data_IF_536005401803
#
_entry.id   IF_536005401803
#
_cell.length_a   1.000
_cell.length_b   1.000
_cell.length_c   1.000
_cell.angle_alpha   90.00
_cell.angle_beta   90.00
_cell.angle_gamma   90.00
#
_symmetry.space_group_name_H-M   'P 1'
#
loop_
_entity.id
_entity.type
_entity.pdbx_description
1 polymer ?
#
# COMPACT_ATOMS: atom_id res chain seq x y z
N UNK A 1 0.48 -12.39 10.64
CA UNK A 1 1.96 -12.95 11.42
C UNK A 1 1.69 -13.35 12.63
N UNK A 2 2.23 -14.16 13.29
CA UNK A 2 2.41 -15.09 14.64
C UNK A 2 2.45 -14.33 15.70
N UNK A 3 3.35 -13.45 15.37
CA UNK A 3 3.86 -12.47 16.44
C UNK A 3 4.54 -11.41 15.81
N UNK A 4 5.06 -10.42 17.02
CA UNK A 4 5.27 -9.33 16.45
C UNK A 4 4.36 -7.73 16.71
N UNK A 5 5.04 -6.73 16.07
CA UNK A 5 4.71 -5.61 16.16
C UNK A 5 4.00 -5.14 14.95
N UNK A 6 4.29 -5.54 13.60
CA UNK A 6 3.95 -5.23 12.32
C UNK A 6 3.33 -6.03 11.36
N UNK A 7 2.69 -5.48 10.48
CA UNK A 7 2.32 -6.25 9.31
C UNK A 7 3.12 -5.65 8.08
N UNK A 8 3.85 -6.84 7.23
CA UNK A 8 4.21 -6.39 5.98
C UNK A 8 3.51 -6.32 5.04
N UNK A 9 3.40 -5.38 3.91
CA UNK A 9 1.90 -5.77 2.66
C UNK A 9 2.68 -5.60 1.23
N UNK A 10 2.69 -6.44 0.89
CA UNK A 10 2.99 -6.58 -0.83
C UNK A 10 1.94 -6.22 -1.92
N UNK A 11 2.28 -5.31 -2.16
CA UNK A 11 0.90 -4.78 -3.35
C UNK A 11 1.85 -5.41 -4.83
N UNK A 12 1.22 -4.66 -5.88
CA UNK A 12 1.62 -5.20 -7.19
C UNK A 12 2.97 -4.27 -7.41
N UNK A 13 4.11 -4.59 -8.37
CA UNK A 13 5.12 -3.67 -8.72
C UNK A 13 4.58 -2.68 -9.05
N UNK A 14 5.37 -1.32 -8.64
CA UNK A 14 4.83 0.32 -8.98
C UNK A 14 3.91 0.85 -7.84
N UNK A 15 3.18 -0.33 -7.24
CA UNK A 15 1.95 0.59 -6.32
C UNK A 15 2.38 0.76 -4.91
N UNK A 16 3.24 1.10 -4.44
CA UNK A 16 3.39 1.21 -2.82
C UNK A 16 3.21 2.17 -2.57
N UNK A 17 3.79 3.33 -3.53
CA UNK A 17 3.84 4.99 -3.18
C UNK A 17 2.57 5.56 -3.82
N UNK A 18 2.17 4.67 -4.62
CA UNK A 18 0.64 5.29 -5.65
C UNK A 18 -0.53 4.88 -4.29
N UNK A 19 -0.31 3.60 -3.42
CA UNK A 19 -1.32 3.46 -2.30
C UNK A 19 -1.58 4.15 -1.66
N UNK A 20 0.30 4.60 -0.61
CA UNK A 20 0.30 5.41 0.47
C UNK A 20 -0.40 7.01 -0.14
N UNK A 21 0.19 7.35 -1.22
CA UNK A 21 -0.77 8.74 -1.63
C UNK A 21 -2.25 8.64 -1.76
N UNK A 22 -2.68 7.61 -2.45
CA UNK A 22 -3.89 7.13 -2.24
C UNK A 22 -4.83 7.12 -0.90
N UNK A 23 -4.36 6.09 -0.06
CA UNK A 23 -4.63 6.74 1.23
C UNK A 23 -4.78 7.98 1.82
N UNK A 24 -3.42 8.84 2.11
CA UNK A 24 -3.38 10.08 2.42
C UNK A 24 -4.51 10.96 1.88
N UNK A 25 -4.92 10.75 0.77
CA UNK A 25 -6.10 11.77 -0.19
C UNK A 25 -7.13 11.50 0.58
N UNK A 26 -7.62 9.85 1.53
CA UNK A 26 -8.52 9.74 1.96
C UNK A 26 -8.74 9.74 3.19
N UNK A 27 -7.87 10.67 3.99
CA UNK A 27 -7.85 11.28 5.23
C UNK A 27 -6.58 10.10 6.06
N UNK A 28 -5.83 9.12 5.74
CA UNK A 28 -5.44 8.03 6.28
C UNK A 28 -3.54 8.25 6.08
N UNK A 29 -3.13 8.01 6.80
CA UNK A 29 -1.81 8.54 6.90
C UNK A 29 -0.93 7.00 7.64
N UNK A 30 -0.34 6.53 6.15
CA UNK A 30 0.46 5.41 6.37
C UNK A 30 1.90 5.63 6.37
N UNK A 31 2.96 4.13 6.76
CA UNK A 31 4.22 4.41 6.82
C UNK A 31 4.42 5.01 5.37
N UNK A 32 5.65 5.40 4.95
CA UNK A 32 5.50 5.91 3.94
C UNK A 32 6.47 4.59 2.67
N UNK A 33 6.04 4.14 1.87
CA UNK A 33 6.63 3.29 0.55
C UNK A 33 8.15 3.50 0.99
N UNK A 34 8.52 2.43 1.10
CA UNK A 34 9.70 1.75 1.07
C UNK A 34 10.99 2.00 2.61
N UNK A 35 10.23 2.51 3.63
CA UNK A 35 10.90 2.98 4.73
C UNK A 35 11.08 1.75 4.95
N UNK A 36 10.77 0.34 4.91
CA UNK A 36 11.68 -1.26 5.13
C UNK A 36 13.37 -1.52 4.47
N UNK A 37 13.64 -0.44 3.83
CA UNK A 37 14.41 -0.73 2.90
C UNK A 37 16.06 -0.04 3.58
N UNK A 38 17.03 -0.08 2.57
CA UNK A 38 17.76 0.98 2.88
C UNK A 38 18.10 2.24 2.03
N UNK A 39 18.07 3.24 2.60
CA UNK A 39 18.03 4.64 1.84
C UNK A 39 16.43 4.70 1.42
N UNK A 40 15.25 4.23 1.98
CA UNK A 40 13.95 4.19 1.60
C UNK A 40 13.51 4.11 0.66
N UNK A 41 14.34 3.36 -0.48
CA UNK A 41 13.97 2.79 -1.63
C UNK A 41 14.04 1.48 -1.59
N UNK A 42 12.46 0.88 -1.90
CA UNK A 42 12.17 0.15 -2.48
C UNK A 42 12.27 -0.35 -3.89
N UNK A 43 13.33 -1.66 -4.26
CA UNK A 43 13.55 -1.93 -6.16
C UNK A 43 12.66 -2.01 -6.50
N UNK A 44 11.83 -2.58 -5.91
CA UNK A 44 9.70 -3.22 -6.70
C UNK A 44 8.67 -2.23 -6.57
N UNK A 45 9.06 -1.06 -5.51
CA UNK A 45 7.77 -0.18 -4.87
C UNK A 45 6.24 -0.92 -4.94
N UNK A 46 6.62 -2.43 -3.65
CA UNK A 46 5.41 -3.34 -3.22
C UNK A 46 5.35 -2.92 -2.14
N UNK A 47 6.08 -2.74 -0.98
CA UNK A 47 6.14 -2.70 -0.18
C UNK A 47 5.33 -1.63 1.01
N UNK A 48 4.41 -2.00 1.63
CA UNK A 48 4.10 -0.96 2.94
C UNK A 48 4.07 -1.55 4.31
N UNK A 49 4.61 -0.74 5.37
CA UNK A 49 4.37 -1.25 6.49
C UNK A 49 3.07 -0.56 7.39
N UNK A 50 2.70 -1.78 7.86
CA UNK A 50 1.53 -1.65 8.66
C UNK A 50 1.76 -1.82 10.43
N UNK A 51 1.33 -0.87 11.03
CA UNK A 51 1.43 -0.49 12.77
C UNK A 51 0.30 -0.77 13.29
N UNK A 52 -0.04 -2.03 13.69
CA UNK A 52 -1.43 -2.04 14.24
C UNK A 52 -1.46 -1.80 15.53
N UNK A 53 -0.51 -1.53 16.29
CA UNK A 53 -0.65 -1.57 17.92
C UNK A 53 -0.76 -0.25 18.28
N UNK A 54 -0.42 0.77 17.56
CA UNK A 54 -0.93 2.22 17.88
C UNK A 54 -2.19 2.94 18.15
N UNK A 55 -2.89 2.49 17.04
CA UNK A 55 -4.26 3.03 17.05
C UNK A 55 -5.27 2.22 18.30
N UNK A 56 -6.65 2.36 18.29
CA UNK A 56 -7.84 1.56 19.21
C UNK A 56 -7.79 0.84 18.25
N UNK A 57 -8.66 -0.26 18.18
CA UNK A 57 -9.48 -1.73 16.80
C UNK A 57 -10.33 -0.84 16.60
N UNK A 58 -11.17 0.30 16.65
CA UNK A 58 -11.92 1.46 16.06
C UNK A 58 -11.58 1.84 14.92
N UNK A 59 -10.40 2.66 15.44
CA UNK A 59 -9.78 3.36 14.50
C UNK A 59 -8.66 2.66 13.20
N UNK A 60 -8.04 1.42 13.98
CA UNK A 60 -7.46 0.48 13.09
C UNK A 60 -8.61 0.12 12.07
N UNK A 61 -10.16 -0.48 12.38
CA UNK A 61 -10.76 -0.78 10.86
C UNK A 61 -10.86 -0.29 10.62
N UNK A 62 -11.29 1.29 10.70
CA UNK A 62 -12.00 2.31 9.79
C UNK A 62 -10.48 2.62 8.74
N UNK A 63 -9.18 2.80 9.55
CA UNK A 63 -8.08 2.98 8.66
C UNK A 63 -7.56 1.53 7.75
N UNK A 64 -8.34 0.16 7.93
CA UNK A 64 -7.84 -0.48 7.14
C UNK A 64 -9.15 -0.66 6.01
N UNK A 65 -9.89 -0.11 6.23
CA UNK A 65 -10.83 0.02 4.84
C UNK A 65 -10.93 1.13 4.12
N UNK A 66 -10.17 2.03 4.66
CA UNK A 66 -9.54 2.85 3.42
C UNK A 66 -8.49 2.50 2.82
N UNK A 67 -7.68 2.09 3.21
CA UNK A 67 -6.25 1.29 2.94
C UNK A 67 -6.08 0.25 2.13
N UNK A 68 -7.42 -0.85 2.04
CA UNK A 68 -7.99 -1.80 1.11
C UNK A 68 -8.86 -0.71 -0.44
N UNK A 69 -9.54 0.01 0.28
CA UNK A 69 -10.14 0.68 -1.11
C UNK A 69 -8.77 1.42 -1.61
N UNK A 70 -7.78 2.34 -1.21
CA UNK A 70 -6.75 2.62 -1.77
C UNK A 70 -5.65 1.11 -2.87
N UNK A 71 -5.65 0.12 -2.25
CA UNK A 71 -5.16 -0.45 -2.67
C UNK A 71 -5.85 -1.45 -3.60
N UNK A 72 -7.34 -1.45 -3.89
CA UNK A 72 -8.00 -1.96 -4.87
C UNK A 72 -8.39 -1.09 -6.09
N UNK A 73 -8.29 0.74 -5.83
CA UNK A 73 -8.10 0.92 -6.65
C UNK A 73 -6.68 1.39 -7.48
N UNK A 74 -5.83 1.09 -6.94
CA UNK A 74 -3.97 1.54 -7.51
C UNK A 74 -4.05 0.24 -9.00
N UNK A 75 -4.55 -0.89 -7.88
CA UNK A 75 -4.23 -2.50 -8.43
C UNK A 75 -4.65 -2.73 -9.42
N UNK A 76 -6.27 -1.77 -9.78
CA UNK A 76 -6.87 -2.41 -11.16
C UNK A 76 -6.71 -1.08 -11.72
N UNK A 77 -6.05 0.07 -11.48
CA UNK A 77 -5.34 1.21 -12.81
C UNK A 77 -4.10 0.34 -13.05
N UNK A 78 -3.56 -0.22 -12.19
CA UNK A 78 -2.08 -0.91 -12.90
C UNK A 78 -2.19 -1.97 -13.58
N UNK A 79 -3.38 -3.04 -13.61
CA UNK A 79 -3.96 -3.72 -14.11
C UNK A 79 -4.21 -3.51 -15.34
N UNK A 80 -4.97 -2.26 -15.59
CA UNK A 80 -5.22 -1.29 -16.67
C UNK A 80 -4.39 -1.13 -17.61
N UNK A 81 -3.41 -0.79 -16.89
CA UNK A 81 -2.34 -0.59 -18.10
C UNK A 81 -1.54 -1.32 -18.65
N UNK A 82 -1.21 -2.54 -18.04
CA UNK A 82 -0.54 -3.67 -18.37
C UNK A 82 -1.30 -4.24 -19.17
N UNK A 83 -2.66 -4.58 -19.62
CA UNK A 83 -3.72 -4.92 -20.51
C UNK A 83 -3.84 -3.91 -21.65
N UNK A 84 -3.51 -2.87 -21.25
CA UNK A 84 -3.42 -1.36 -22.40
C UNK A 84 -2.47 -1.40 -22.86
N UNK A 85 -0.97 -2.25 -22.82
CA UNK A 85 -0.21 -2.34 -23.93
C UNK A 85 0.11 -3.70 -24.53
N UNK A 86 -0.97 -4.44 -24.46
CA UNK A 86 -0.94 -5.67 -25.13
C UNK A 86 -1.73 -5.67 -26.19
N UNK A 87 -2.39 -4.40 -26.67
CA UNK A 87 -3.44 -4.75 -28.00
C UNK A 87 -2.75 -3.96 -29.36
N UNK A 88 -1.77 -3.26 -29.21
CA UNK A 88 -0.95 -2.86 -30.61
C UNK A 88 0.81 -3.01 -30.20
N UNK A 89 1.38 -4.06 -30.46
CA UNK A 89 2.76 -3.87 -30.57
C UNK A 89 2.92 -4.72 -31.67
#
# INVERSE_FOLDING_TARGET
>A
PKGGYFVSFDGPVGSARAIVSRAHELGVTMTSAGATWPSGKDPFDTNIRIVPSYPTLEELDAALDVFIVAVKQVSARLAKVDRGQSVWG
#
